data_IF_988734433232
#
_entry.id   IF_988734433232
#
_cell.length_a   1.000
_cell.length_b   1.000
_cell.length_c   1.000
_cell.angle_alpha   90.00
_cell.angle_beta   90.00
_cell.angle_gamma   90.00
#
_symmetry.space_group_name_H-M   'P 1'
#
loop_
_entity.id
_entity.type
_entity.pdbx_description
1 polymer ?
#
# COMPACT_ATOMS: atom_id res chain seq x y z
N UNK A 1 4.11 -15.56 -16.17
CA UNK A 1 5.45 -14.59 -15.35
C UNK A 1 5.21 -13.07 -15.16
N UNK A 2 5.34 -12.75 -13.41
CA UNK A 2 5.73 -11.70 -12.80
C UNK A 2 6.68 -10.98 -13.41
N UNK A 3 6.69 -9.71 -13.09
CA UNK A 3 8.34 -8.71 -13.13
C UNK A 3 8.06 -8.46 -12.02
N UNK A 4 9.68 -8.13 -11.92
CA UNK A 4 10.22 -8.47 -10.48
C UNK A 4 11.13 -7.24 -10.36
N UNK A 5 11.23 -5.63 -10.22
CA UNK A 5 11.67 -4.46 -10.14
C UNK A 5 12.57 -4.30 -9.21
N UNK A 6 13.76 -4.40 -9.29
CA UNK A 6 14.42 -3.53 -8.47
C UNK A 6 14.45 -2.20 -8.03
N UNK A 7 13.74 -1.68 -6.99
CA UNK A 7 13.57 -0.29 -6.76
C UNK A 7 14.30 0.50 -5.97
N UNK A 8 15.33 -0.15 -5.55
CA UNK A 8 16.66 0.28 -4.21
C UNK A 8 17.16 1.88 -4.26
N UNK A 9 17.16 2.03 -5.77
CA UNK A 9 17.13 3.52 -6.42
C UNK A 9 15.74 4.08 -6.67
N UNK A 10 15.09 3.48 -7.06
CA UNK A 10 14.09 4.34 -7.40
C UNK A 10 12.64 4.98 -6.82
N UNK A 11 12.73 5.12 -5.70
CA UNK A 11 11.97 5.11 -4.91
C UNK A 11 11.04 5.97 -4.91
N UNK A 12 10.93 7.24 -5.57
CA UNK A 12 10.22 8.29 -6.58
C UNK A 12 9.21 7.67 -7.55
N UNK A 13 9.95 6.67 -8.16
CA UNK A 13 9.11 6.04 -9.12
C UNK A 13 7.84 5.25 -8.53
N UNK A 14 7.79 5.25 -7.17
CA UNK A 14 5.99 4.77 -6.81
C UNK A 14 5.34 5.68 -5.72
N UNK A 15 4.19 6.30 -6.31
CA UNK A 15 3.50 6.99 -5.76
C UNK A 15 2.34 6.05 -4.79
N UNK A 16 2.14 6.65 -3.68
CA UNK A 16 1.34 5.58 -2.67
C UNK A 16 0.27 6.90 -1.83
N UNK A 17 0.90 8.24 -2.20
CA UNK A 17 0.26 9.67 -1.61
C UNK A 17 -0.98 9.73 -2.62
N UNK A 18 -1.41 9.64 -3.24
CA UNK A 18 -2.56 10.40 -3.90
C UNK A 18 -1.56 11.13 -5.44
N UNK A 19 -0.26 11.19 -5.59
CA UNK A 19 0.12 11.99 -6.99
C UNK A 19 -0.77 11.49 -7.78
N UNK A 20 -1.43 12.64 -8.17
CA UNK A 20 -2.16 13.12 -9.46
C UNK A 20 -3.49 12.23 -9.00
N UNK A 21 -4.07 11.94 -7.73
CA UNK A 21 -5.89 11.50 -7.29
C UNK A 21 -5.83 9.86 -6.97
N UNK A 22 -4.58 9.05 -7.39
CA UNK A 22 -5.25 7.84 -7.03
C UNK A 22 -5.07 7.15 -5.75
N UNK A 23 -5.70 6.39 -5.12
CA UNK A 23 -6.21 5.51 -4.34
C UNK A 23 -5.77 4.40 -3.51
N UNK A 24 -4.71 4.20 -3.62
CA UNK A 24 -3.69 3.11 -3.16
C UNK A 24 -4.36 2.61 -1.92
N UNK A 25 -4.25 0.77 -2.16
CA UNK A 25 -5.11 0.35 -0.63
C UNK A 25 -3.62 -0.82 -0.40
N UNK A 26 -3.45 -0.87 1.38
CA UNK A 26 -2.06 -1.31 1.68
C UNK A 26 -3.15 -3.03 2.40
N UNK A 27 -2.39 -4.18 2.11
CA UNK A 27 -3.18 -4.94 2.97
C UNK A 27 -1.80 -5.62 3.79
N UNK A 28 -1.90 -5.02 4.91
CA UNK A 28 -1.05 -5.21 6.06
C UNK A 28 -2.33 -5.09 7.56
N UNK A 29 -1.96 -5.86 8.24
CA UNK A 29 -2.17 -6.00 9.47
C UNK A 29 -1.89 -4.63 10.41
N UNK A 30 -2.58 -4.32 11.04
CA UNK A 30 -2.46 -2.92 12.01
C UNK A 30 -1.61 -2.91 12.54
N UNK A 31 -1.62 -4.21 13.47
CA UNK A 31 -0.80 -4.60 14.08
C UNK A 31 0.81 -5.43 14.10
N UNK A 32 0.79 -5.87 12.68
CA UNK A 32 2.24 -6.35 12.06
C UNK A 32 3.61 -6.19 12.69
N UNK A 33 3.95 -6.83 12.86
CA UNK A 33 5.19 -6.35 13.59
C UNK A 33 6.39 -6.39 12.53
N UNK A 34 6.62 -5.36 11.81
CA UNK A 34 7.71 -5.42 10.98
C UNK A 34 9.20 -5.27 11.48
N UNK A 35 9.69 -6.79 11.14
CA UNK A 35 11.21 -6.72 12.11
C UNK A 35 12.12 -8.00 10.61
N UNK A 36 13.12 -7.23 10.48
CA UNK A 36 14.35 -8.11 9.78
C UNK A 36 14.36 -7.70 8.27
N UNK A 37 12.93 -8.49 7.34
CA UNK A 37 12.25 -8.71 6.26
C UNK A 37 10.69 -8.13 6.76
N UNK A 38 10.82 -7.55 5.27
CA UNK A 38 8.96 -7.66 5.45
C UNK A 38 8.34 -7.23 3.95
N UNK A 39 6.93 -8.07 3.68
CA UNK A 39 6.77 -8.11 2.39
C UNK A 39 5.04 -7.37 2.81
N UNK A 40 4.84 -6.58 1.81
CA UNK A 40 3.69 -5.92 1.78
C UNK A 40 3.16 -6.17 0.02
N UNK A 41 1.54 -6.83 0.56
CA UNK A 41 0.67 -6.26 -0.73
C UNK A 41 -0.10 -4.88 -0.77
N UNK A 42 -0.21 -4.36 -1.81
CA UNK A 42 -0.54 -3.02 -2.31
C UNK A 42 -1.16 -2.84 -3.75
N UNK A 43 -2.27 -2.18 -3.59
CA UNK A 43 -3.14 -2.07 -4.56
C UNK A 43 -3.27 -1.40 -5.35
N UNK A 44 -3.58 -0.74 -6.64
CA UNK A 44 -4.03 0.57 -6.86
C UNK A 44 -2.61 1.82 -7.08
N UNK A 45 -1.83 1.10 -7.72
CA UNK A 45 -0.34 1.63 -7.06
C UNK A 45 0.28 2.40 -8.59
N UNK A 46 0.84 3.67 -8.38
CA UNK A 46 1.02 4.07 -9.61
C UNK A 46 2.79 3.89 -9.72
N UNK A 47 3.16 3.21 -10.90
CA UNK A 47 4.67 3.29 -11.09
C UNK A 47 5.16 4.37 -12.29
N UNK A 48 5.93 5.01 -11.94
CA UNK A 48 6.35 5.81 -12.93
C UNK A 48 7.29 5.24 -13.88
N UNK A 49 7.22 5.54 -15.37
CA UNK A 49 7.94 4.92 -15.95
C UNK A 49 9.05 5.66 -16.64
N UNK A 50 9.26 7.12 -15.93
CA UNK A 50 10.69 8.15 -16.46
C UNK A 50 11.64 7.42 -15.39
N UNK A 51 11.78 6.45 -14.33
CA UNK A 51 12.80 6.14 -13.77
C UNK A 51 13.38 5.48 -14.43
N UNK A 52 14.56 5.41 -14.98
CA UNK A 52 15.49 4.21 -15.64
C UNK A 52 15.96 3.21 -14.97
N UNK A 53 15.84 3.15 -13.44
CA UNK A 53 15.72 1.80 -12.84
C UNK A 53 15.03 0.87 -13.55
N UNK A 54 13.83 1.27 -13.27
CA UNK A 54 12.34 0.91 -13.35
C UNK A 54 12.18 0.17 -15.07
N UNK A 55 12.60 1.03 -15.57
CA UNK A 55 12.45 0.79 -17.58
C UNK A 55 13.60 -0.51 -17.71
N UNK A 56 14.59 -0.07 -17.25
CA UNK A 56 15.86 -0.90 -17.56
C UNK A 56 15.52 -2.32 -17.00
N UNK A 57 14.97 -2.16 -15.49
CA UNK A 57 14.73 -3.91 -15.01
C UNK A 57 13.41 -4.27 -15.72
N UNK A 58 12.37 -3.31 -16.55
CA UNK A 58 11.19 -4.13 -17.24
C UNK A 58 11.68 -4.58 -18.47
N UNK A 59 12.56 -4.05 -19.58
CA UNK A 59 13.06 -4.17 -20.22
C UNK A 59 13.95 -5.46 -20.26
N UNK A 60 14.91 -5.56 -19.32
CA UNK A 60 15.70 -7.21 -19.09
C UNK A 60 15.02 -8.05 -19.25
N UNK A 61 13.40 -8.25 -18.89
CA UNK A 61 12.73 -9.24 -18.08
C UNK A 61 11.95 -9.47 -19.09
N UNK A 62 11.39 -8.58 -20.13
CA UNK A 62 10.57 -8.28 -21.35
C UNK A 62 10.69 -7.08 -22.30
N UNK A 63 11.47 -7.21 -23.00
CA UNK A 63 11.87 -5.81 -24.17
C UNK A 63 10.71 -5.17 -24.71
N UNK A 64 9.79 -6.18 -25.12
CA UNK A 64 8.41 -5.75 -25.42
C UNK A 64 7.12 -5.34 -24.88
N UNK A 65 7.55 -5.42 -23.15
CA UNK A 65 6.28 -4.87 -22.54
C UNK A 65 6.24 -3.34 -22.82
N UNK A 66 6.97 -2.51 -22.89
CA UNK A 66 7.35 -0.97 -23.30
C UNK A 66 7.25 -0.79 -24.78
N UNK A 67 7.18 -1.47 -25.85
CA UNK A 67 7.22 -1.10 -27.36
C UNK A 67 6.16 0.19 -27.42
N UNK A 68 4.95 0.16 -27.04
CA UNK A 68 3.92 0.78 -27.43
C UNK A 68 3.67 1.94 -25.74
N UNK A 69 4.68 2.71 -25.29
CA UNK A 69 4.63 3.04 -23.78
C UNK A 69 5.20 4.26 -23.97
N UNK A 70 5.08 5.18 -23.61
CA UNK A 70 6.15 6.43 -23.36
C UNK A 70 6.65 6.34 -22.25
N UNK A 71 8.01 7.09 -22.02
CA UNK A 71 8.88 7.00 -21.11
C UNK A 71 8.36 7.93 -20.16
N UNK A 72 7.82 9.23 -20.26
CA UNK A 72 7.18 9.41 -19.11
C UNK A 72 5.37 9.28 -18.86
N UNK A 73 5.33 8.02 -19.27
CA UNK A 73 3.79 7.20 -18.73
C UNK A 73 3.91 6.57 -17.27
N UNK A 74 2.57 6.24 -17.13
CA UNK A 74 1.94 5.73 -15.92
C UNK A 74 1.84 4.38 -15.76
N UNK A 75 2.16 3.39 -14.94
CA UNK A 75 1.68 2.22 -14.79
C UNK A 75 0.88 2.32 -13.91
N UNK A 76 0.05 1.68 -14.08
CA UNK A 76 -1.47 2.01 -12.64
C UNK A 76 -1.31 -0.02 -12.49
N UNK A 77 -0.69 -0.10 -11.40
CA UNK A 77 -0.46 -1.65 -11.13
C UNK A 77 -1.76 -1.88 -10.19
N UNK A 78 -2.50 -2.70 -10.91
CA UNK A 78 -4.09 -3.36 -9.68
C UNK A 78 -3.37 -4.23 -8.90
N UNK A 79 -2.04 -4.53 -8.54
CA UNK A 79 -1.44 -5.22 -7.84
C UNK A 79 -0.51 -5.36 -8.08
N UNK A 80 0.59 -4.71 -6.64
CA UNK A 80 1.97 -5.47 -6.46
C UNK A 80 2.34 -6.09 -5.11
N UNK A 81 3.62 -6.60 -4.61
CA UNK A 81 4.28 -6.88 -4.00
C UNK A 81 5.17 -6.44 -3.71
N UNK A 82 5.26 -5.50 -2.49
CA UNK A 82 7.14 -4.81 -2.55
C UNK A 82 7.81 -6.22 -1.16
N UNK A 83 8.64 -6.02 -1.59
CA UNK A 83 9.51 -6.84 -0.34
C UNK A 83 10.91 -6.25 -0.20
N UNK A 84 10.77 -5.55 1.08
CA UNK A 84 12.18 -5.30 1.86
C UNK A 84 13.22 -6.63 2.01
N UNK A 85 14.31 -6.78 1.80
CA UNK A 85 15.13 -8.05 2.01
C UNK A 85 15.69 -7.62 3.24
N UNK A 86 16.11 -6.48 4.06
CA UNK A 86 16.31 -6.00 5.11
C UNK A 86 15.67 -4.93 5.58
N UNK A 87 15.30 -4.75 7.06
CA UNK A 87 14.81 -3.28 7.94
C UNK A 87 15.81 -3.23 8.58
N UNK A 88 16.19 -2.01 8.64
CA UNK A 88 17.09 -1.28 10.17
C UNK A 88 16.18 -0.80 10.80
N UNK A 89 14.97 0.07 10.66
CA UNK A 89 14.22 0.45 11.47
C UNK A 89 12.79 1.00 10.50
N UNK A 90 11.61 1.27 11.32
CA UNK A 90 10.49 1.91 10.61
C UNK A 90 10.02 2.93 11.48
N UNK A 91 9.07 3.83 10.29
CA UNK A 91 7.88 4.47 11.49
C UNK A 91 6.57 4.13 10.71
N UNK A 92 5.44 3.97 11.86
CA UNK A 92 4.37 3.55 11.28
C UNK A 92 3.28 4.36 11.94
N UNK A 93 2.39 4.99 11.17
CA UNK A 93 1.58 5.88 11.48
C UNK A 93 -0.14 5.52 10.58
N UNK A 94 -0.88 5.17 11.79
CA UNK A 94 -2.39 4.94 11.08
C UNK A 94 -3.67 5.64 12.00
N UNK A 95 -4.47 6.83 10.97
CA UNK A 95 -5.14 7.76 11.44
C UNK A 95 -6.75 7.11 10.79
N UNK A 96 -7.36 8.01 10.90
CA UNK A 96 -8.96 7.75 10.36
C UNK A 96 -8.95 8.91 9.35
N UNK A 97 -9.58 8.58 8.00
CA UNK A 97 -9.54 9.53 6.93
C UNK A 97 -10.06 10.69 7.81
N UNK A 98 -11.04 10.67 8.46
CA UNK A 98 -11.92 12.14 8.78
C UNK A 98 -11.64 12.88 10.29
N UNK A 99 -10.44 12.50 10.57
CA UNK A 99 -9.88 13.31 11.53
C UNK A 99 -8.94 14.43 10.98
N UNK A 100 -8.93 15.15 11.49
CA UNK A 100 -8.41 16.59 11.16
C UNK A 100 -6.69 16.56 11.73
N UNK A 101 -6.72 16.13 12.86
CA UNK A 101 -5.47 15.64 13.89
C UNK A 101 -5.38 14.61 14.61
N UNK A 102 -4.35 14.28 14.53
CA UNK A 102 -4.02 13.27 15.99
C UNK A 102 -3.68 11.68 14.78
N UNK A 103 -3.21 10.58 15.84
CA UNK A 103 -3.22 9.25 14.53
C UNK A 103 -3.51 8.21 16.15
N UNK A 104 -4.45 7.20 15.45
CA UNK A 104 -4.79 6.33 16.25
C UNK A 104 -4.01 5.04 16.73
N UNK A 105 -2.97 5.18 15.61
CA UNK A 105 -1.26 4.61 16.48
C UNK A 105 -0.23 5.47 16.08
N UNK A 106 0.57 5.12 16.68
CA UNK A 106 1.96 5.65 15.97
C UNK A 106 3.00 4.95 16.37
N UNK A 107 4.04 3.89 15.95
CA UNK A 107 5.01 3.42 16.30
C UNK A 107 6.30 3.12 15.83
N UNK A 108 7.23 3.32 16.19
CA UNK A 108 8.86 3.45 15.82
C UNK A 108 9.42 2.35 16.40
N UNK A 109 10.49 1.91 15.20
CA UNK A 109 10.96 1.01 15.78
C UNK A 109 12.66 0.96 14.97
N UNK A 110 13.85 0.52 15.87
CA UNK A 110 14.75 0.26 15.37
C UNK A 110 15.90 1.15 15.58
N UNK A 111 17.01 1.33 15.01
CA UNK A 111 18.46 2.45 15.21
C UNK A 111 17.99 3.80 14.62
N UNK A 112 18.60 4.55 15.27
CA UNK A 112 18.58 6.28 15.29
C UNK A 112 19.19 6.19 13.76
N UNK A 113 18.62 7.33 13.31
CA UNK A 113 18.97 7.20 11.69
C UNK A 113 20.17 7.85 11.68
N UNK A 114 21.09 7.40 10.58
CA UNK A 114 22.36 7.29 9.88
C UNK A 114 22.40 7.82 8.39
N UNK A 115 23.89 8.55 8.19
CA UNK A 115 23.98 9.27 6.65
C UNK A 115 23.56 8.39 5.92
N UNK A 116 23.08 8.50 4.54
CA UNK A 116 22.84 7.54 3.88
C UNK A 116 21.78 6.39 3.63
N UNK A 117 21.23 6.22 4.96
CA UNK A 117 19.81 5.80 5.16
C UNK A 117 19.27 5.72 4.44
N UNK A 118 18.39 4.80 3.48
CA UNK A 118 17.35 4.89 2.42
C UNK A 118 16.24 4.86 3.15
N UNK A 119 14.88 5.81 3.00
CA UNK A 119 13.70 6.06 3.60
C UNK A 119 12.78 5.79 2.43
N UNK A 120 11.77 4.44 2.77
CA UNK A 120 10.68 4.26 1.65
C UNK A 120 9.41 4.28 1.95
N UNK A 121 8.74 5.59 1.67
CA UNK A 121 7.52 5.56 2.06
C UNK A 121 6.35 4.60 1.41
N UNK A 122 5.57 4.28 2.49
CA UNK A 122 4.74 3.20 1.57
C UNK A 122 3.34 3.60 2.08
N UNK A 123 2.11 4.07 1.72
CA UNK A 123 0.87 4.30 2.13
C UNK A 123 -0.14 4.28 1.38
N UNK A 124 -1.55 4.02 2.29
CA UNK A 124 -2.22 3.68 1.83
C UNK A 124 -3.48 3.85 2.56
N UNK A 125 -4.73 3.39 1.76
CA UNK A 125 -5.89 2.87 3.00
C UNK A 125 -5.96 1.14 3.27
N UNK A 126 -6.29 1.46 4.36
CA UNK A 126 -6.39 -0.14 5.10
C UNK A 126 -7.21 -0.82 3.94
N UNK A 127 -6.91 -2.13 3.45
CA UNK A 127 -7.64 -2.81 2.32
C UNK A 127 -8.97 -3.51 2.98
N UNK A 128 -9.23 -3.47 4.52
CA UNK A 128 -10.37 -4.51 5.23
C UNK A 128 -10.89 -3.39 5.69
N UNK A 129 -10.67 -1.92 5.80
CA UNK A 129 -10.77 -0.68 6.41
C UNK A 129 -10.41 0.54 6.07
N UNK A 130 -11.22 0.82 4.55
CA UNK A 130 -10.46 2.07 4.39
C UNK A 130 -10.84 3.12 4.42
N UNK A 131 -11.47 3.48 5.36
CA UNK A 131 -11.65 4.70 6.65
C UNK A 131 -10.03 4.51 7.50
N UNK A 132 -9.18 3.52 7.53
CA UNK A 132 -7.67 4.00 7.85
C UNK A 132 -7.03 4.33 6.87
N UNK A 133 -6.22 5.57 7.09
CA UNK A 133 -4.94 5.53 6.42
C UNK A 133 -3.70 5.11 6.90
N UNK A 134 -2.90 3.86 6.46
CA UNK A 134 -1.62 4.06 6.70
C UNK A 134 -0.59 4.52 6.55
N UNK A 135 0.49 4.71 7.05
CA UNK A 135 1.37 5.52 6.41
C UNK A 135 2.57 4.69 7.23
N UNK A 136 3.82 4.50 6.20
CA UNK A 136 5.04 3.75 6.67
C UNK A 136 5.80 4.57 6.24
N UNK A 137 6.98 4.36 7.19
CA UNK A 137 8.42 4.96 6.23
C UNK A 137 8.96 3.70 6.64
N UNK A 138 9.78 3.02 5.64
CA UNK A 138 10.93 2.20 6.09
C UNK A 138 12.06 2.56 5.52
N UNK A 139 12.64 1.96 6.93
CA UNK A 139 14.78 2.41 6.73
C UNK A 139 15.40 0.76 6.01
N UNK A 140 15.59 0.54 4.78
CA UNK A 140 16.25 -0.52 4.01
C UNK A 140 17.50 -0.50 4.03
N UNK A 141 19.06 -1.09 4.44
CA UNK A 141 19.51 -0.88 3.91
C UNK A 141 20.71 -1.98 2.76
N UNK A 142 19.44 -2.95 2.16
CA UNK A 142 19.47 -3.74 1.43
C UNK A 142 18.34 -3.60 0.10
N UNK A 143 18.40 -4.36 -0.97
CA UNK A 143 17.78 -4.40 -1.82
C UNK A 143 15.71 -4.05 -1.53
N UNK A 144 15.49 -3.56 -2.40
CA UNK A 144 14.22 -3.04 -2.29
C UNK A 144 13.20 -4.10 -3.72
N UNK A 145 12.03 -4.58 -3.89
CA UNK A 145 11.94 -4.77 -5.30
C UNK A 145 10.24 -5.07 -5.32
N UNK A 146 9.50 -4.30 -6.62
CA UNK A 146 8.29 -4.76 -6.27
C UNK A 146 8.09 -5.48 -7.55
N UNK A 147 7.20 -6.54 -7.15
CA UNK A 147 7.05 -7.75 -7.78
C UNK A 147 5.48 -7.54 -8.55
N UNK A 148 5.42 -7.79 -10.07
CA UNK A 148 3.61 -7.40 -10.07
C UNK A 148 3.52 -8.03 -11.81
N UNK A 149 2.46 -8.97 -11.96
CA UNK A 149 1.51 -9.33 -12.69
C UNK A 149 1.78 -8.33 -14.33
N UNK A 150 1.98 -9.01 -15.50
CA UNK A 150 1.98 -8.27 -17.09
C UNK A 150 0.44 -7.68 -17.08
N UNK A 151 -0.56 -8.62 -16.83
CA UNK A 151 -2.22 -8.76 -17.04
C UNK A 151 -2.38 -7.52 -16.59
N UNK A 152 -1.94 -7.39 -15.21
CA UNK A 152 -2.73 -6.69 -14.50
C UNK A 152 -2.39 -5.14 -13.94
N UNK A 153 -1.93 -4.25 -15.14
CA UNK A 153 -1.87 -2.97 -15.13
C UNK A 153 -2.69 -2.06 -16.08
N UNK A 154 -2.78 -1.03 -15.97
CA UNK A 154 -3.34 -0.25 -16.72
C UNK A 154 -2.45 1.25 -17.93
N UNK A 155 -2.14 1.12 -18.47
CA UNK A 155 -0.85 2.11 -19.30
C UNK A 155 -1.86 3.51 -19.16
N UNK A 156 -1.30 4.69 -18.85
CA UNK A 156 -1.86 5.72 -19.01
C UNK A 156 -1.00 6.82 -19.66
N UNK A 157 -0.32 7.54 -20.99
CA UNK A 157 0.47 7.99 -21.36
C UNK A 157 0.81 9.29 -20.55
N UNK A 158 -0.37 10.20 -20.10
CA UNK A 158 0.14 11.42 -19.96
C UNK A 158 -0.41 11.67 -18.62
N UNK A 159 0.03 12.87 -17.89
CA UNK A 159 -0.54 13.27 -16.80
C UNK A 159 -2.36 13.56 -16.64
N UNK A 160 -2.42 14.36 -17.83
CA UNK A 160 -3.55 14.44 -18.12
C UNK A 160 -4.76 13.59 -18.05
N UNK A 161 -4.33 12.75 -18.87
CA UNK A 161 -5.13 11.42 -18.98
C UNK A 161 -5.17 10.73 -17.21
N UNK A 162 -3.91 10.55 -16.76
CA UNK A 162 -4.10 10.64 -15.45
C UNK A 162 -5.42 10.56 -14.75
N UNK A 163 -5.43 12.14 -14.39
CA UNK A 163 -6.57 13.41 -14.11
C UNK A 163 -7.78 12.62 -14.56
N UNK A 164 -7.71 12.82 -15.73
CA UNK A 164 -9.18 12.31 -16.04
C UNK A 164 -9.84 11.13 -15.88
N UNK A 165 -8.93 9.98 -15.38
CA UNK A 165 -9.21 8.91 -15.85
C UNK A 165 -9.44 8.21 -14.20
N UNK A 166 -8.68 9.10 -13.07
CA UNK A 166 -8.39 9.00 -11.48
C UNK A 166 -9.87 8.38 -10.72
N UNK A 167 -11.44 9.37 -11.21
CA UNK A 167 -12.19 8.68 -10.81
C UNK A 167 -13.02 6.98 -11.19
N UNK A 168 -12.56 7.07 -12.28
CA UNK A 168 -12.53 5.47 -12.93
C UNK A 168 -12.20 4.32 -12.11
N UNK A 169 -10.48 4.73 -11.84
CA UNK A 169 -9.09 3.99 -11.47
C UNK A 169 -9.79 3.99 -9.69
N UNK A 170 -10.01 5.01 -9.00
CA UNK A 170 -10.59 4.91 -7.67
C UNK A 170 -12.22 3.95 -7.38
N UNK A 171 -12.67 4.23 -8.26
CA UNK A 171 -14.16 3.17 -8.64
C UNK A 171 -13.67 1.66 -8.83
N UNK A 172 -12.94 1.40 -9.45
CA UNK A 172 -12.78 0.08 -9.93
C UNK A 172 -11.23 -0.86 -9.03
N UNK A 173 -10.76 0.24 -7.79
CA UNK A 173 -10.07 -0.27 -6.57
C UNK A 173 -10.41 -0.91 -5.70
N UNK A 174 -12.09 -0.43 -5.58
CA UNK A 174 -12.82 -1.32 -4.81
C UNK A 174 -12.65 -2.43 -4.85
N UNK A 175 -11.77 -3.18 -3.81
CA UNK A 175 -12.40 -5.05 -4.19
C UNK A 175 -13.46 -4.91 -3.16
N UNK A 176 -13.77 -6.70 -3.43
CA UNK A 176 -15.15 -6.80 -2.58
C UNK A 176 -13.90 -7.08 -0.49
N UNK A 177 -13.96 -5.80 0.13
CA UNK A 177 -13.93 -6.31 1.47
C UNK A 177 -14.03 -7.39 1.94
N UNK A 178 -13.42 -8.70 2.51
CA UNK A 178 -13.63 -9.32 3.50
C UNK A 178 -15.40 -9.05 4.35
N UNK A 179 -16.04 -9.81 4.86
CA UNK A 179 -17.22 -9.80 4.90
C UNK A 179 -16.94 -9.69 6.91
N UNK A 180 -16.95 -8.41 7.89
CA UNK A 180 -16.75 -7.82 8.69
C UNK A 180 -17.36 -9.44 9.75
N UNK A 181 -17.15 -10.09 10.31
CA UNK A 181 -17.49 -11.41 11.60
C UNK A 181 -17.11 -11.27 12.44
N UNK A 182 -17.75 -11.89 13.39
CA UNK A 182 -18.03 -12.20 14.68
C UNK A 182 -18.65 -10.94 15.19
N UNK A 183 -18.13 -10.59 16.74
CA UNK A 183 -18.86 -9.42 17.46
C UNK A 183 -18.52 -8.30 17.00
N UNK A 184 -17.72 -7.61 15.78
CA UNK A 184 -17.53 -6.75 15.21
C UNK A 184 -18.90 -6.28 13.95
N UNK A 185 -19.79 -7.68 13.69
CA UNK A 185 -20.38 -7.54 12.66
C UNK A 185 -21.61 -7.32 13.82
N UNK A 186 -22.49 -5.93 13.57
CA UNK A 186 -23.60 -5.18 14.59
C UNK A 186 -24.92 -6.51 14.47
N UNK A 187 -24.63 -7.25 13.51
CA UNK A 187 -26.18 -8.37 13.22
C UNK A 187 -25.56 -9.38 14.54
N UNK A 188 -24.72 -9.97 14.16
CA UNK A 188 -23.37 -11.03 15.53
C UNK A 188 -24.26 -10.53 16.44
N UNK A 189 -23.41 -8.94 17.15
CA UNK A 189 -23.39 -8.38 18.65
C UNK A 189 -24.67 -7.85 19.08
N UNK A 190 -25.56 -7.80 17.88
CA UNK A 190 -26.83 -7.36 18.75
C UNK A 190 -27.63 -8.99 19.00
N UNK A 191 -27.48 -9.94 17.99
CA UNK A 191 -28.22 -11.02 18.02
C UNK A 191 -27.62 -12.23 19.41
N UNK A 192 -26.65 -11.82 19.56
CA UNK A 192 -25.51 -13.02 20.50
C UNK A 192 -24.29 -12.27 21.66
N UNK A 193 -24.62 -10.84 21.61
CA UNK A 193 -24.58 -10.60 22.80
C UNK A 193 -25.30 -9.29 23.79
N UNK A 194 -25.25 -9.16 25.53
CA UNK A 194 -25.76 -8.59 26.21
C UNK A 194 -24.68 -7.76 26.71
N UNK A 195 -24.90 -6.31 26.43
CA UNK A 195 -24.34 -5.69 28.05
C UNK A 195 -24.98 -6.04 29.49
N UNK A 196 -23.79 -6.10 29.88
CA UNK A 196 -23.65 -5.67 31.50
C UNK A 196 -23.08 -4.45 31.74
N UNK A 197 -24.31 -3.63 31.86
CA UNK A 197 -23.81 -2.16 32.34
C UNK A 197 -23.18 -1.68 33.38
N UNK A 198 -23.13 -2.61 34.46
CA UNK A 198 -22.74 -2.55 36.07
C UNK A 198 -21.71 -3.08 35.94
N UNK A 199 -21.18 -3.98 35.22
CA UNK A 199 -19.84 -4.36 34.99
C UNK A 199 -18.87 -3.72 34.16
N UNK A 200 -19.55 -3.20 32.86
CA UNK A 200 -19.04 -2.71 31.91
C UNK A 200 -18.47 -3.40 30.99
N UNK A 201 -18.71 -4.43 30.77
CA UNK A 201 -18.72 -5.21 29.37
C UNK A 201 -19.88 -5.89 29.16
N UNK A 202 -19.67 -6.50 27.69
CA UNK A 202 -20.67 -7.42 27.29
C UNK A 202 -20.89 -9.08 27.24
N UNK A 203 -21.62 -9.40 27.23
CA UNK A 203 -21.38 -11.18 27.45
C UNK A 203 -21.73 -11.79 26.22
N UNK A 204 -21.37 -12.77 25.56
CA UNK A 204 -21.72 -13.67 24.52
C UNK A 204 -22.52 -14.44 24.86
N UNK A 205 -24.06 -14.54 24.03
CA UNK A 205 -25.17 -15.46 24.24
C UNK A 205 -25.07 -16.29 22.73
N UNK A 206 -25.63 -17.46 23.32
CA UNK A 206 -25.78 -18.54 22.11
C UNK A 206 -27.11 -18.04 21.84
#
# INVERSE_FOLDING_TARGET
MNFLIDITESFGAIDFDNAGGVISYINIPPTENIHNSFQLEIFNVVLNLIDEPVVSSIKLQNSKFLENMDEDGFLILKKAIITFEKIKGHEKLIRLLNQDEGYLMHESYGTKLSNKDKIYDVGGRSFSTPQLLINLAIISPKKVTIEFTPSHHTYIATYEKLQNSVEFLNLHANRAQPPIQGIFDTTCSNGHTVSDFDAGYRVYKQ
#
